data_IF_223766986907
#
_entry.id   IF_223766986907
#
_cell.length_a   1.000
_cell.length_b   1.000
_cell.length_c   1.000
_cell.angle_alpha   90.00
_cell.angle_beta   90.00
_cell.angle_gamma   90.00
#
_symmetry.space_group_name_H-M   'P 1'
#
loop_
_entity.id
_entity.type
_entity.pdbx_description
1 polymer ?
#
# COMPACT_ATOMS: atom_id res chain seq x y z
N UNK A 1 -22.53 25.83 -6.70
CA UNK A 1 -23.03 24.48 -7.06
C UNK A 1 -21.96 23.32 -7.30
N UNK A 2 -21.74 22.22 -7.00
CA UNK A 2 -20.85 21.27 -7.36
C UNK A 2 -20.53 20.74 -8.40
N UNK A 3 -19.67 20.99 -9.36
CA UNK A 3 -20.37 20.36 -10.26
C UNK A 3 -19.93 18.57 -10.67
N UNK A 4 -20.45 17.55 -11.21
CA UNK A 4 -20.66 16.43 -11.20
C UNK A 4 -19.72 15.72 -12.64
N UNK A 5 -18.42 15.47 -12.25
CA UNK A 5 -18.21 14.50 -13.80
C UNK A 5 -18.33 13.24 -13.72
N UNK A 6 -18.53 12.91 -14.71
CA UNK A 6 -18.84 11.33 -14.54
C UNK A 6 -16.99 10.75 -15.39
N UNK A 7 -16.60 9.62 -14.85
CA UNK A 7 -15.52 9.34 -15.64
C UNK A 7 -15.85 7.81 -15.53
N UNK A 8 -15.05 6.86 -16.45
CA UNK A 8 -14.77 5.65 -17.09
C UNK A 8 -13.97 5.14 -16.89
N UNK A 9 -13.63 4.25 -15.97
CA UNK A 9 -12.18 3.79 -15.28
C UNK A 9 -12.15 2.06 -15.90
N UNK A 10 -10.65 1.66 -16.41
CA UNK A 10 -10.69 0.46 -17.11
C UNK A 10 -9.87 -0.28 -15.52
N UNK A 11 -10.58 -1.55 -15.44
CA UNK A 11 -9.63 -2.15 -14.41
C UNK A 11 -10.03 -3.72 -14.33
N UNK A 12 -8.84 -4.44 -14.08
CA UNK A 12 -9.12 -5.86 -14.10
C UNK A 12 -10.46 -6.61 -13.38
N UNK A 13 -11.25 -7.04 -14.12
CA UNK A 13 -12.20 -7.92 -13.23
C UNK A 13 -12.35 -8.87 -11.88
N UNK A 14 -10.89 -9.33 -11.65
CA UNK A 14 -10.75 -9.48 -10.33
C UNK A 14 -10.82 -8.07 -9.06
N UNK A 15 -10.02 -6.91 -9.38
CA UNK A 15 -10.16 -5.62 -8.50
C UNK A 15 -11.47 -5.06 -8.60
N UNK A 16 -12.09 -5.16 -9.93
CA UNK A 16 -13.46 -4.95 -9.56
C UNK A 16 -14.37 -5.29 -8.47
N UNK A 17 -14.37 -6.94 -8.96
CA UNK A 17 -15.11 -7.67 -7.47
C UNK A 17 -14.44 -7.58 -6.33
N UNK A 18 -13.44 -7.42 -6.04
CA UNK A 18 -12.72 -6.97 -4.47
C UNK A 18 -13.19 -5.50 -4.03
N UNK A 19 -12.93 -4.55 -4.97
CA UNK A 19 -13.91 -3.13 -4.65
C UNK A 19 -15.39 -3.48 -4.34
N UNK A 20 -16.11 -3.88 -5.17
CA UNK A 20 -17.45 -4.26 -4.88
C UNK A 20 -17.71 -5.18 -3.26
N UNK A 21 -17.28 -5.97 -3.04
CA UNK A 21 -17.28 -6.89 -1.81
C UNK A 21 -17.18 -5.60 -0.74
N UNK A 22 -15.68 -5.07 -0.55
CA UNK A 22 -15.47 -4.07 0.34
C UNK A 22 -16.23 -3.12 0.02
N UNK A 23 -17.00 -2.39 -0.76
CA UNK A 23 -18.24 -1.58 -0.78
C UNK A 23 -19.25 -1.88 0.11
N UNK A 24 -19.79 -3.39 -0.18
CA UNK A 24 -20.92 -3.82 0.55
C UNK A 24 -20.27 -4.20 1.99
N UNK A 25 -19.42 -4.40 2.40
CA UNK A 25 -19.08 -4.69 4.07
C UNK A 25 -19.17 -3.40 4.70
N UNK A 26 -19.19 -2.49 3.81
CA UNK A 26 -19.20 -0.93 4.52
C UNK A 26 -20.56 -0.41 4.06
N UNK A 27 -21.59 -1.16 3.73
CA UNK A 27 -22.74 -0.85 3.31
C UNK A 27 -22.63 1.17 2.62
N UNK A 28 -21.39 1.08 1.75
CA UNK A 28 -21.99 2.15 0.77
C UNK A 28 -21.44 1.84 -0.59
N UNK A 29 -22.06 2.83 -1.90
CA UNK A 29 -22.43 2.49 -2.94
C UNK A 29 -20.80 2.63 -3.23
N UNK A 30 -20.44 1.77 -4.44
CA UNK A 30 -19.05 1.71 -5.21
C UNK A 30 -18.34 3.26 -5.77
N UNK A 31 -19.26 3.85 -5.92
CA UNK A 31 -18.96 5.31 -6.47
C UNK A 31 -18.54 6.11 -5.40
N UNK A 32 -19.26 6.08 -3.96
CA UNK A 32 -18.79 6.33 -2.96
C UNK A 32 -17.02 6.05 -2.31
N UNK A 33 -17.20 4.84 -2.42
CA UNK A 33 -16.20 3.95 -1.32
C UNK A 33 -14.34 4.40 -2.60
N UNK A 34 -14.57 4.53 -3.92
CA UNK A 34 -13.50 5.05 -5.02
C UNK A 34 -13.54 6.48 -4.50
N UNK A 35 -14.54 6.92 -4.44
CA UNK A 35 -14.85 8.58 -4.45
C UNK A 35 -13.63 9.20 -2.76
N UNK A 36 -13.62 8.18 -1.73
CA UNK A 36 -13.34 7.83 -0.49
C UNK A 36 -11.86 7.78 -0.44
N UNK A 37 -11.24 6.61 -1.54
CA UNK A 37 -10.43 6.37 -1.17
C UNK A 37 -9.66 6.91 -1.81
N UNK A 38 -9.95 8.05 -3.28
CA UNK A 38 -9.40 8.79 -3.84
C UNK A 38 -8.98 10.08 -2.90
N UNK A 39 -9.83 10.64 -2.02
CA UNK A 39 -9.88 11.44 -1.05
C UNK A 39 -8.85 11.55 0.09
N UNK A 40 -8.73 9.76 0.49
CA UNK A 40 -8.03 9.71 1.53
C UNK A 40 -6.49 9.51 0.98
N UNK A 41 -6.38 9.16 -0.33
CA UNK A 41 -5.03 9.15 -0.86
C UNK A 41 -4.50 10.73 -0.99
N UNK A 42 -5.49 11.34 -1.55
CA UNK A 42 -5.12 12.67 -2.53
C UNK A 42 -4.64 13.61 -0.77
N UNK A 43 -5.43 13.44 -0.27
CA UNK A 43 -5.26 13.74 1.54
C UNK A 43 -3.56 13.71 2.08
N UNK A 44 -3.58 12.16 2.39
CA UNK A 44 -1.88 11.88 2.43
C UNK A 44 -1.20 12.36 1.38
N UNK A 45 -1.10 12.55 0.25
CA UNK A 45 -0.39 13.03 -0.43
C UNK A 45 -0.07 14.90 -0.51
N UNK A 46 -1.08 14.72 -0.18
CA UNK A 46 -0.92 16.82 -0.07
C UNK A 46 -0.03 17.32 1.65
N UNK A 47 -0.59 16.36 2.48
CA UNK A 47 -0.33 16.30 3.93
C UNK A 47 1.44 15.71 3.84
N UNK A 48 1.86 15.86 2.40
CA UNK A 48 3.52 15.65 2.30
C UNK A 48 4.23 14.23 2.74
N UNK A 49 3.21 13.10 3.29
CA UNK A 49 3.38 11.62 3.46
C UNK A 49 3.23 11.27 2.20
N UNK A 50 4.57 11.66 1.06
CA UNK A 50 5.24 11.20 0.35
C UNK A 50 6.05 9.58 1.10
N UNK A 51 5.40 8.48 0.80
CA UNK A 51 6.21 7.66 0.85
C UNK A 51 6.77 7.65 -0.75
N UNK A 52 8.29 8.00 -0.80
CA UNK A 52 8.38 7.73 -1.50
C UNK A 52 8.98 6.34 -1.85
N UNK A 53 7.54 5.78 -2.70
CA UNK A 53 7.92 4.63 -3.33
C UNK A 53 9.01 5.50 -4.55
N UNK A 54 10.03 5.51 -4.42
CA UNK A 54 10.94 5.11 -5.38
C UNK A 54 11.50 3.78 -5.22
N UNK A 55 11.30 3.44 -6.53
CA UNK A 55 11.38 2.21 -7.53
C UNK A 55 12.44 1.71 -7.00
N UNK A 56 13.25 2.13 -5.63
CA UNK A 56 14.86 1.50 -5.48
C UNK A 56 14.38 -0.24 -5.80
N UNK A 57 14.55 -0.91 -6.75
CA UNK A 57 14.52 -2.51 -7.03
C UNK A 57 15.53 -2.90 -5.99
N UNK A 58 14.71 -3.77 -5.67
CA UNK A 58 15.42 -4.65 -4.81
C UNK A 58 17.19 -5.13 -4.95
N UNK A 59 17.08 -5.37 -6.11
CA UNK A 59 18.32 -5.75 -7.15
C UNK A 59 19.24 -4.74 -7.24
N UNK A 60 18.98 -2.94 -6.91
CA UNK A 60 20.10 -1.51 -6.63
C UNK A 60 20.48 -1.71 -5.55
N UNK A 61 19.54 -2.22 -4.09
CA UNK A 61 20.43 -2.05 -2.55
C UNK A 61 20.63 -3.52 -2.41
N UNK A 62 20.31 -4.38 -2.83
CA UNK A 62 21.83 -6.01 -2.78
C UNK A 62 23.09 -5.77 -2.54
N UNK A 63 23.80 -4.70 -3.48
CA UNK A 63 25.18 -4.67 -3.19
C UNK A 63 25.25 -3.94 -2.35
N UNK A 64 24.57 -2.70 -1.65
CA UNK A 64 24.74 -2.20 -0.24
C UNK A 64 24.52 -2.74 1.00
N UNK A 65 23.77 -3.70 0.98
CA UNK A 65 23.67 -4.49 2.68
C UNK A 65 24.76 -5.41 2.19
N UNK A 66 25.07 -6.32 1.08
CA UNK A 66 25.98 -6.55 1.02
C UNK A 66 27.66 -6.39 1.43
N UNK A 67 27.55 -5.36 1.95
CA UNK A 67 28.60 -4.50 2.12
C UNK A 67 28.95 -4.17 3.12
N UNK A 68 27.58 -4.44 4.14
CA UNK A 68 27.64 -3.75 5.60
C UNK A 68 28.22 -4.78 6.02
N UNK A 69 29.32 -4.19 7.45
CA UNK A 69 29.98 -5.07 7.93
C UNK A 69 30.10 -5.55 9.51
N UNK A 70 28.87 -4.87 10.00
CA UNK A 70 27.79 -5.07 11.13
C UNK A 70 26.49 -5.48 10.70
N UNK A 71 26.72 -6.92 10.16
CA UNK A 71 25.39 -7.94 10.17
C UNK A 71 24.95 -8.09 11.79
N UNK A 72 23.31 -7.30 11.66
CA UNK A 72 22.62 -7.68 13.37
C UNK A 72 22.41 -9.00 12.83
N UNK A 73 23.42 -10.07 13.50
CA UNK A 73 23.17 -11.16 13.21
C UNK A 73 23.14 -12.32 14.12
N UNK A 74 22.84 -11.73 15.57
CA UNK A 74 22.53 -12.29 16.83
C UNK A 74 21.15 -12.98 16.63
N UNK A 75 20.76 -13.98 16.67
CA UNK A 75 18.97 -14.27 17.42
C UNK A 75 19.29 -13.76 18.65
N UNK A 76 18.13 -13.23 18.71
CA UNK A 76 17.22 -12.87 20.53
C UNK A 76 17.53 -14.46 21.07
N UNK A 77 18.44 -14.14 22.29
CA UNK A 77 18.01 -15.09 23.43
C UNK A 77 16.98 -15.85 23.42
N UNK A 78 15.79 -15.14 23.09
CA UNK A 78 14.24 -15.91 23.30
C UNK A 78 14.02 -16.77 21.99
N UNK A 79 14.75 -16.39 20.85
CA UNK A 79 14.35 -16.81 19.83
C UNK A 79 15.33 -18.69 19.72
N UNK A 80 15.89 -18.68 20.43
CA UNK A 80 16.64 -20.24 20.96
C UNK A 80 15.77 -20.80 21.41
N UNK A 81 14.85 -20.47 22.03
CA UNK A 81 13.93 -21.59 23.27
C UNK A 81 12.91 -22.44 22.38
N UNK A 82 12.23 -21.32 21.34
CA UNK A 82 11.48 -21.99 20.39
C UNK A 82 11.80 -23.04 19.33
N UNK A 83 12.83 -22.96 19.14
CA UNK A 83 13.58 -24.25 18.19
C UNK A 83 14.78 -25.14 18.86
N UNK A 84 14.17 -25.23 20.66
CA UNK A 84 15.10 -26.21 20.93
C UNK A 84 13.98 -27.93 21.32
#
# INVERSE_FOLDING_TARGET
>A
MSQVVTTNLRIERADWLQIKTMAAELGMSVNKFINQLIRRVTTKEQLGVINDYQNASIWEELPKLAKIKNKPGKLSADDEIIYA
#
